data_IF_167292525444
#
_entry.id   IF_167292525444
#
_cell.length_a   1.000
_cell.length_b   1.000
_cell.length_c   1.000
_cell.angle_alpha   90.00
_cell.angle_beta   90.00
_cell.angle_gamma   90.00
#
_symmetry.space_group_name_H-M   'P 1'
#
loop_
_entity.id
_entity.type
_entity.pdbx_description
1 polymer ?
#
# COMPACT_ATOMS: atom_id res chain seq x y z
N UNK A 1 -13.90 -27.47 -15.73
CA UNK A 1 -12.38 -27.85 -16.24
C UNK A 1 -11.27 -27.17 -15.05
N UNK A 2 -11.69 -27.48 -14.22
CA UNK A 2 -11.33 -26.58 -12.86
C UNK A 2 -11.27 -25.16 -13.02
N UNK A 3 -11.82 -24.27 -13.46
CA UNK A 3 -11.21 -22.82 -14.07
C UNK A 3 -12.59 -22.25 -13.33
N UNK A 4 -12.16 -21.04 -12.59
CA UNK A 4 -13.05 -20.39 -12.16
C UNK A 4 -12.80 -18.82 -12.33
N UNK A 5 -14.24 -18.19 -13.59
CA UNK A 5 -13.56 -17.64 -14.16
C UNK A 5 -13.84 -15.63 -13.36
N UNK A 6 -13.39 -14.79 -12.98
CA UNK A 6 -13.88 -13.60 -12.51
C UNK A 6 -13.24 -12.44 -12.74
N UNK A 7 -14.19 -11.61 -13.42
CA UNK A 7 -14.18 -10.45 -14.12
C UNK A 7 -13.20 -9.67 -13.80
N UNK A 8 -12.06 -9.19 -14.11
CA UNK A 8 -11.05 -7.55 -13.47
C UNK A 8 -11.38 -6.42 -14.33
N UNK A 9 -11.31 -5.38 -13.95
CA UNK A 9 -11.23 -4.05 -14.65
C UNK A 9 -9.86 -4.77 -15.33
N UNK A 10 -9.79 -3.47 -16.47
CA UNK A 10 -8.40 -3.39 -17.12
C UNK A 10 -7.56 -2.58 -16.51
N UNK A 11 -6.32 -2.39 -15.73
CA UNK A 11 -5.67 -1.47 -15.24
C UNK A 11 -4.76 -0.48 -16.15
N UNK A 12 -4.53 0.09 -16.09
CA UNK A 12 -2.95 0.54 -17.01
C UNK A 12 -1.91 0.39 -17.10
N UNK A 13 -1.97 -0.46 -15.60
CA UNK A 13 -0.19 -0.73 -15.63
C UNK A 13 -0.33 -2.34 -15.28
N UNK A 14 1.23 -3.00 -15.43
CA UNK A 14 0.80 -4.53 -14.95
C UNK A 14 1.11 -4.94 -13.64
N UNK A 15 1.73 -4.01 -12.82
CA UNK A 15 1.61 -4.28 -11.30
C UNK A 15 0.70 -4.27 -10.82
N UNK A 16 -0.56 -3.17 -10.75
CA UNK A 16 -1.41 -2.71 -10.90
C UNK A 16 -2.98 -3.46 -10.90
N UNK A 17 -2.53 -4.49 -12.66
CA UNK A 17 -3.67 -5.61 -12.56
C UNK A 17 -3.35 -6.99 -12.10
N UNK A 18 -1.92 -7.39 -11.53
CA UNK A 18 -1.31 -8.24 -10.41
C UNK A 18 -2.23 -8.09 -9.46
N UNK A 19 -1.83 -6.78 -8.69
CA UNK A 19 -2.40 -6.82 -7.29
C UNK A 19 -4.39 -6.65 -7.37
N UNK A 20 -4.71 -6.58 -8.31
CA UNK A 20 -6.39 -6.10 -8.50
C UNK A 20 -6.55 -7.71 -8.69
N UNK A 21 -6.01 -8.57 -9.51
CA UNK A 21 -6.12 -9.75 -9.46
C UNK A 21 -6.04 -10.90 -7.97
N UNK A 22 -5.23 -10.32 -7.40
CA UNK A 22 -5.15 -11.10 -6.26
C UNK A 22 -5.99 -10.88 -5.11
N UNK A 23 -6.43 -9.33 -5.48
CA UNK A 23 -7.26 -8.48 -4.57
C UNK A 23 -8.71 -9.42 -4.26
N UNK A 24 -9.27 -9.54 -6.25
CA UNK A 24 -10.48 -10.48 -6.26
C UNK A 24 -10.32 -11.87 -5.93
N UNK A 25 -9.15 -12.43 -5.91
CA UNK A 25 -9.20 -13.87 -5.77
C UNK A 25 -9.18 -13.77 -4.45
N UNK A 26 -9.17 -12.99 -3.38
CA UNK A 26 -9.33 -12.85 -1.51
C UNK A 26 -10.39 -12.68 -2.07
N UNK A 27 -11.30 -11.12 -2.18
CA UNK A 27 -12.47 -11.17 -2.60
C UNK A 27 -14.02 -12.09 -2.60
N UNK A 28 -12.65 -13.50 -3.99
CA UNK A 28 -14.27 -14.48 -3.83
C UNK A 28 -13.45 -15.67 -3.52
N UNK A 29 -12.83 -15.31 -2.15
CA UNK A 29 -12.90 -16.40 -1.22
C UNK A 29 -12.09 -17.76 -1.96
N UNK A 30 -11.31 -17.46 -2.71
CA UNK A 30 -10.25 -18.38 -4.08
C UNK A 30 -8.82 -18.52 -3.41
N UNK A 31 -8.67 -17.60 -2.56
CA UNK A 31 -7.14 -17.55 -1.76
C UNK A 31 -7.46 -16.66 -0.77
N UNK A 32 -6.41 -17.07 0.34
CA UNK A 32 -6.26 -16.91 2.19
C UNK A 32 -4.78 -16.15 2.40
N UNK A 33 -5.20 -15.01 2.90
CA UNK A 33 -3.31 -14.03 3.66
C UNK A 33 -2.76 -16.07 3.92
N UNK A 34 -1.23 -15.54 3.63
CA UNK A 34 -0.37 -16.43 3.76
C UNK A 34 -0.45 -17.76 2.62
N UNK A 35 -1.13 -17.89 1.75
CA UNK A 35 -1.59 -18.82 0.71
C UNK A 35 -0.14 -18.50 -0.19
N UNK A 36 0.45 -19.71 -0.94
CA UNK A 36 1.44 -19.26 -2.35
C UNK A 36 0.53 -19.64 -3.53
N UNK A 37 0.52 -18.54 -4.22
CA UNK A 37 -0.15 -18.45 -5.49
C UNK A 37 0.93 -18.33 -6.81
N UNK A 38 0.83 -19.00 -7.71
CA UNK A 38 1.11 -19.05 -9.46
C UNK A 38 0.43 -18.53 -9.96
N UNK A 39 0.70 -17.31 -10.35
CA UNK A 39 0.49 -16.37 -11.35
C UNK A 39 1.22 -16.17 -12.59
N UNK A 40 0.32 -16.66 -13.39
CA UNK A 40 0.53 -16.36 -15.19
C UNK A 40 0.38 -15.43 -16.00
N UNK A 41 1.27 -14.60 -16.26
CA UNK A 41 0.87 -13.30 -17.20
C UNK A 41 1.33 -12.69 -18.41
N UNK A 42 0.98 -12.19 -19.65
CA UNK A 42 1.44 -11.49 -20.45
C UNK A 42 1.91 -10.08 -19.82
N UNK A 43 3.27 -9.51 -19.74
CA UNK A 43 3.72 -8.47 -19.68
C UNK A 43 4.62 -8.00 -20.82
N UNK A 44 4.53 -6.63 -21.49
CA UNK A 44 3.57 -5.91 -21.13
C UNK A 44 2.11 -6.14 -21.36
N UNK A 45 1.38 -5.39 -20.73
CA UNK A 45 -0.56 -5.89 -20.87
C UNK A 45 -0.78 -5.50 -22.77
N UNK A 46 -0.01 -4.76 -23.42
CA UNK A 46 -0.10 -4.54 -24.86
C UNK A 46 -0.01 -5.67 -26.04
N UNK A 47 1.14 -6.98 -25.03
CA UNK A 47 1.17 -8.43 -25.68
C UNK A 47 -0.04 -9.32 -25.97
N UNK A 48 -1.20 -9.15 -26.95
CA UNK A 48 -2.51 -9.51 -26.66
C UNK A 48 -2.39 -11.46 -26.88
N UNK A 49 -0.80 -12.01 -26.93
CA UNK A 49 -0.73 -13.27 -27.20
C UNK A 49 -0.05 -14.02 -26.64
N UNK A 50 0.81 -13.98 -25.26
CA UNK A 50 1.43 -15.08 -24.66
C UNK A 50 1.62 -14.35 -23.37
N UNK A 51 1.36 -15.61 -22.47
CA UNK A 51 1.82 -15.44 -20.96
C UNK A 51 3.34 -15.97 -21.45
N UNK A 52 4.45 -14.69 -20.83
CA UNK A 52 5.61 -14.40 -20.66
C UNK A 52 6.16 -14.68 -19.35
N UNK A 53 5.52 -14.68 -18.66
CA UNK A 53 5.89 -14.50 -17.16
C UNK A 53 5.11 -15.36 -16.09
N UNK A 54 5.74 -15.93 -15.24
CA UNK A 54 5.41 -16.39 -13.97
C UNK A 54 6.26 -16.07 -12.99
N UNK A 55 4.90 -15.76 -11.71
CA UNK A 55 5.66 -15.02 -10.43
C UNK A 55 5.02 -16.18 -9.65
N UNK A 56 5.35 -16.56 -8.59
CA UNK A 56 5.26 -17.18 -7.12
C UNK A 56 4.88 -16.06 -5.95
N UNK A 57 3.94 -15.61 -6.06
CA UNK A 57 4.10 -14.86 -5.08
C UNK A 57 3.00 -15.32 -3.53
N UNK A 58 2.87 -14.49 -2.05
CA UNK A 58 2.38 -14.84 -0.95
C UNK A 58 1.56 -13.97 -0.81
N UNK A 59 0.16 -14.71 -0.58
CA UNK A 59 -0.60 -13.24 -0.31
C UNK A 59 -0.78 -12.78 1.10
N UNK A 60 -0.64 -11.43 0.84
CA UNK A 60 -0.22 -10.41 2.03
C UNK A 60 0.73 -10.96 2.98
N UNK A 61 2.10 -10.81 2.16
CA UNK A 61 3.20 -11.49 3.06
C UNK A 61 3.24 -9.50 3.38
N UNK A 62 3.72 -10.50 5.18
CA UNK A 62 3.78 -8.99 6.10
C UNK A 62 6.00 -8.95 6.31
N UNK A 63 5.62 -7.74 5.74
CA UNK A 63 7.18 -7.19 4.94
C UNK A 63 7.42 -6.42 6.17
N UNK A 64 6.92 -5.45 7.11
CA UNK A 64 7.07 -4.96 8.44
C UNK A 64 6.27 -4.62 9.34
N UNK A 65 6.52 -4.08 10.79
CA UNK A 65 4.84 -4.07 11.65
C UNK A 65 5.99 -2.81 12.45
N UNK A 66 4.78 -1.82 13.08
CA UNK A 66 4.72 -0.56 13.74
C UNK A 66 4.36 -1.17 15.33
N UNK A 67 5.37 -0.50 16.18
CA UNK A 67 4.59 -0.49 17.56
C UNK A 67 3.54 0.35 18.15
N UNK A 68 3.34 1.37 17.61
CA UNK A 68 2.14 2.77 17.13
C UNK A 68 1.70 2.99 16.31
N UNK A 69 0.68 2.28 15.71
CA UNK A 69 -1.17 2.53 15.02
C UNK A 69 -1.82 2.94 15.18
N UNK A 70 -1.93 3.50 14.24
CA UNK A 70 -4.14 4.27 13.88
C UNK A 70 -4.60 4.49 13.06
N UNK A 71 -5.89 4.61 12.77
CA UNK A 71 -6.50 5.59 11.82
C UNK A 71 -7.34 6.50 12.66
N UNK A 72 -7.61 7.79 11.38
CA UNK A 72 -9.33 8.53 11.83
C UNK A 72 -10.38 8.69 11.24
N UNK A 73 -10.53 7.25 10.65
CA UNK A 73 -11.86 6.99 10.84
C UNK A 73 -11.66 5.44 10.37
N UNK A 74 -12.92 4.89 11.41
CA UNK A 74 -13.30 3.18 11.78
C UNK A 74 -13.58 2.45 10.47
N UNK A 75 -14.02 3.35 9.50
CA UNK A 75 -14.32 2.62 8.17
C UNK A 75 -13.55 2.54 7.41
N UNK A 76 -12.08 2.82 7.69
CA UNK A 76 -11.12 2.88 6.82
C UNK A 76 -9.95 2.84 7.93
N UNK A 77 -9.85 1.89 8.51
CA UNK A 77 -8.77 1.26 9.48
C UNK A 77 -7.66 0.29 8.65
N UNK A 78 -7.53 0.27 6.83
CA UNK A 78 -6.67 -0.18 5.90
C UNK A 78 -6.66 0.52 4.89
N UNK A 79 -5.52 1.01 4.49
CA UNK A 79 -5.45 1.28 3.16
C UNK A 79 -4.56 0.90 2.05
N UNK A 80 -4.56 0.47 0.58
CA UNK A 80 -3.52 0.03 0.19
C UNK A 80 -3.07 1.50 -0.69
N UNK A 81 -1.79 1.67 -0.90
CA UNK A 81 -1.27 2.83 -2.06
C UNK A 81 -0.08 2.39 -2.29
N UNK A 82 1.00 2.96 -3.15
CA UNK A 82 1.89 3.38 -3.54
C UNK A 82 2.63 4.02 -2.54
N UNK A 83 4.23 3.66 -1.91
CA UNK A 83 4.98 4.55 -1.31
C UNK A 83 5.64 5.62 -1.98
N UNK A 84 5.81 6.34 -1.32
CA UNK A 84 6.12 8.01 -1.86
C UNK A 84 7.58 7.96 -0.72
N UNK A 85 8.59 7.91 -0.57
CA UNK A 85 9.68 8.78 0.27
C UNK A 85 9.61 10.68 0.34
N UNK A 86 9.86 11.12 1.24
CA UNK A 86 9.94 12.45 1.72
C UNK A 86 11.34 13.19 1.43
N UNK A 87 11.63 12.99 0.24
CA UNK A 87 13.04 13.54 0.63
C UNK A 87 13.05 14.93 -0.06
N UNK A 88 12.56 15.61 -0.48
CA UNK A 88 12.05 16.84 -1.09
C UNK A 88 10.24 17.57 -1.11
N UNK A 89 9.93 18.15 -0.50
CA UNK A 89 8.86 18.71 -0.13
C UNK A 89 7.82 19.36 -1.32
N UNK A 90 9.18 20.03 -2.16
CA UNK A 90 8.48 20.41 -3.62
C UNK A 90 8.25 19.66 -4.44
N UNK A 91 8.79 18.63 -4.76
CA UNK A 91 8.99 17.61 -5.54
C UNK A 91 7.45 16.77 -5.46
N UNK A 92 7.17 16.74 -4.33
CA UNK A 92 5.71 15.93 -3.44
C UNK A 92 4.48 16.57 -4.08
N UNK A 93 4.26 17.73 -4.44
CA UNK A 93 2.99 18.44 -4.99
C UNK A 93 3.54 17.91 -6.45
N UNK A 94 4.44 18.00 -7.22
CA UNK A 94 4.23 17.24 -8.62
C UNK A 94 3.39 15.58 -8.68
N UNK A 95 4.16 14.63 -7.84
CA UNK A 95 4.10 13.62 -7.76
C UNK A 95 2.65 13.21 -6.84
N UNK A 96 2.03 13.99 -5.83
CA UNK A 96 0.83 13.54 -6.01
C UNK A 96 -0.21 13.94 -6.43
N UNK A 97 -0.11 14.33 -7.98
CA UNK A 97 -1.43 15.14 -8.82
C UNK A 97 -1.68 12.89 -9.39
N UNK A 98 -1.25 12.43 -8.98
CA UNK A 98 -1.44 10.99 -9.97
C UNK A 98 -2.71 10.39 -8.89
N UNK A 99 -3.61 9.63 -9.95
CA UNK A 99 -4.72 9.05 -9.13
C UNK A 99 -4.89 8.28 -8.55
N UNK A 100 -4.08 8.07 -7.93
CA UNK A 100 -3.47 6.52 -6.48
C UNK A 100 -3.32 6.76 -5.75
N UNK A 101 -3.86 6.39 -4.23
CA UNK A 101 -3.80 6.36 -3.03
C UNK A 101 -2.29 6.64 -2.87
N UNK A 102 -1.81 6.74 -1.72
CA UNK A 102 -0.75 7.16 -1.24
C UNK A 102 -0.13 7.11 0.04
N UNK A 103 0.71 6.29 0.11
CA UNK A 103 1.83 5.65 1.45
C UNK A 103 2.73 7.03 1.66
N UNK A 104 2.87 7.62 2.55
CA UNK A 104 4.19 8.49 2.77
C UNK A 104 4.83 7.60 3.73
N UNK A 105 6.02 7.02 3.24
CA UNK A 105 7.10 6.77 4.59
C UNK A 105 8.40 7.68 4.87
N UNK A 106 8.71 7.62 5.76
CA UNK A 106 9.38 8.68 6.06
C UNK A 106 10.42 8.38 7.48
N UNK A 107 11.26 8.84 8.13
CA UNK A 107 12.04 8.68 9.29
C UNK A 107 11.40 9.00 10.36
N UNK A 108 10.67 10.20 10.80
CA UNK A 108 9.71 10.75 11.44
C UNK A 108 8.85 11.54 10.94
N UNK A 109 7.86 11.75 11.78
CA UNK A 109 6.87 12.72 11.23
C UNK A 109 7.06 13.89 11.99
N UNK A 110 7.18 15.21 11.17
CA UNK A 110 7.59 16.67 11.85
C UNK A 110 6.37 17.03 11.40
N UNK A 111 5.70 18.14 12.51
CA UNK A 111 4.94 19.42 11.83
C UNK A 111 4.89 20.05 10.85
N UNK A 112 6.32 19.87 10.10
CA UNK A 112 6.24 20.56 8.49
C UNK A 112 5.42 19.65 7.66
N UNK A 113 5.28 18.30 8.04
CA UNK A 113 4.65 17.50 6.99
C UNK A 113 3.46 17.50 7.05
N UNK A 114 2.78 18.18 7.94
CA UNK A 114 1.20 19.04 7.94
C UNK A 114 0.28 18.73 6.75
N UNK A 115 1.03 19.54 6.02
CA UNK A 115 -0.05 19.92 4.13
C UNK A 115 0.40 18.88 3.66
N UNK A 116 0.97 18.08 3.99
CA UNK A 116 1.25 16.36 2.90
C UNK A 116 0.38 15.42 3.89
N UNK A 117 0.31 15.28 5.07
CA UNK A 117 -0.36 13.98 5.58
C UNK A 117 -1.86 14.85 5.49
N UNK A 118 -1.75 15.73 4.97
CA UNK A 118 -3.62 16.56 4.71
C UNK A 118 -4.40 15.98 3.26
N UNK A 119 -3.25 14.97 2.47
CA UNK A 119 -3.54 14.67 1.04
C UNK A 119 -3.04 13.07 0.79
N UNK A 120 -2.22 12.63 1.77
CA UNK A 120 -1.63 11.25 1.71
C UNK A 120 -2.65 10.31 2.33
N UNK A 121 -3.14 8.97 1.73
CA UNK A 121 -4.01 8.38 2.58
C UNK A 121 -3.72 7.66 3.75
N UNK A 122 -2.01 7.17 3.40
CA UNK A 122 -1.26 6.48 4.71
C UNK A 122 0.21 7.41 5.19
N UNK A 123 0.51 6.95 6.03
CA UNK A 123 2.04 7.38 6.82
C UNK A 123 2.33 6.06 7.78
N UNK A 124 4.22 5.91 6.75
CA UNK A 124 4.66 4.92 7.83
C UNK A 124 6.25 5.80 8.66
N UNK A 125 6.09 5.56 9.42
CA UNK A 125 7.79 6.19 10.15
C UNK A 125 8.01 5.04 10.72
N UNK A 126 9.93 5.49 10.54
CA UNK A 126 10.51 4.30 11.21
C UNK A 126 10.93 5.08 12.83
N UNK A 127 10.78 5.98 13.02
CA UNK A 127 11.29 6.36 14.53
C UNK A 127 10.25 7.48 15.08
N UNK A 128 8.69 6.85 14.82
CA UNK A 128 7.79 8.08 15.33
C UNK A 128 7.36 9.39 14.83
N UNK A 129 6.58 10.16 15.64
CA UNK A 129 5.81 11.63 15.09
C UNK A 129 6.14 12.49 16.27
N UNK A 130 6.66 13.58 15.82
CA UNK A 130 6.76 15.16 16.89
C UNK A 130 5.10 15.22 17.14
N UNK A 131 4.06 14.56 16.33
CA UNK A 131 2.81 15.70 16.29
C UNK A 131 2.09 13.89 17.39
N UNK A 132 0.98 14.55 18.47
CA UNK A 132 0.72 13.65 18.84
C UNK A 132 -0.57 12.46 17.78
N UNK A 133 -0.97 11.46 18.50
CA UNK A 133 -2.20 10.56 17.99
C UNK A 133 -3.04 11.49 17.30
N UNK A 134 -3.93 12.09 18.76
CA UNK A 134 -5.13 13.05 18.10
C UNK A 134 -5.01 14.15 17.24
N UNK A 135 -4.16 14.48 17.16
CA UNK A 135 -3.42 15.66 16.38
C UNK A 135 -3.55 14.98 14.82
N UNK A 136 -2.97 13.85 14.51
CA UNK A 136 -2.76 13.16 13.51
C UNK A 136 -3.91 12.63 13.02
N UNK A 137 -5.04 12.05 13.49
CA UNK A 137 -6.19 12.32 13.28
C UNK A 137 -7.53 13.35 13.20
N UNK A 138 -6.93 14.77 13.44
CA UNK A 138 -7.77 15.76 13.09
C UNK A 138 -6.84 16.08 11.72
N UNK A 139 -5.75 15.96 11.30
CA UNK A 139 -5.35 16.72 9.90
C UNK A 139 -5.60 15.96 9.10
N UNK A 140 -6.18 14.74 9.03
CA UNK A 140 -6.91 14.02 7.83
C UNK A 140 -7.67 12.90 8.56
N UNK A 141 -8.85 13.11 7.80
CA UNK A 141 -9.98 12.31 8.35
C UNK A 141 -9.87 11.05 8.28
N UNK A 142 -9.04 10.43 6.57
CA UNK A 142 -9.04 9.34 6.36
C UNK A 142 -7.72 8.49 6.51
N UNK A 143 -6.92 9.13 7.15
CA UNK A 143 -5.32 9.03 7.45
C UNK A 143 -5.19 7.89 7.99
N UNK A 144 -4.47 6.41 7.62
CA UNK A 144 -3.72 5.36 8.44
C UNK A 144 -2.27 5.80 8.70
N UNK A 145 -2.16 5.28 9.96
CA UNK A 145 -0.77 5.72 10.21
C UNK A 145 0.03 4.18 11.22
N UNK A 146 1.00 4.33 10.71
CA UNK A 146 1.59 3.15 11.55
C UNK A 146 3.12 3.52 11.93
N UNK A 147 3.74 3.50 12.90
CA UNK A 147 4.93 4.10 13.93
C UNK A 147 6.20 3.51 14.30
N UNK A 148 7.26 3.63 14.03
CA UNK A 148 8.56 2.62 15.19
C UNK A 148 8.41 1.51 14.47
N UNK A 149 8.22 1.68 12.30
CA UNK A 149 8.87 0.39 11.87
C UNK A 149 10.07 0.48 11.55
N UNK A 150 10.95 -0.26 12.00
CA UNK A 150 12.36 -0.90 12.18
C UNK A 150 12.64 -0.21 10.30
N UNK A 151 13.66 0.06 9.84
CA UNK A 151 14.36 0.14 8.53
C UNK A 151 13.57 0.71 7.66
N UNK A 152 12.06 1.36 7.94
CA UNK A 152 11.24 1.12 7.47
C UNK A 152 11.57 2.05 5.94
N UNK A 153 12.21 3.31 5.74
CA UNK A 153 12.89 4.04 4.71
C UNK A 153 13.95 3.15 3.66
N UNK A 154 14.02 2.01 4.11
CA UNK A 154 15.12 1.08 3.52
C UNK A 154 14.37 -0.02 3.04
N UNK A 155 13.36 -0.56 3.59
CA UNK A 155 12.70 -1.63 3.53
C UNK A 155 11.51 -1.25 2.14
N UNK A 156 10.61 -0.47 2.20
CA UNK A 156 10.06 0.19 1.39
C UNK A 156 10.10 1.43 0.58
N UNK A 157 10.57 0.81 -0.27
CA UNK A 157 11.01 1.53 -1.70
C UNK A 157 10.02 2.27 -2.36
N UNK A 158 10.57 3.69 -2.91
CA UNK A 158 9.79 4.59 -3.67
C UNK A 158 8.65 3.47 -4.56
N UNK A 159 7.23 3.74 -5.05
CA UNK A 159 6.95 3.28 -6.12
C UNK A 159 6.10 1.38 -5.49
N UNK A 160 6.91 1.06 -4.72
CA UNK A 160 5.92 -0.22 -3.70
C UNK A 160 4.97 0.34 -3.72
N UNK A 161 4.51 -1.00 -4.18
CA UNK A 161 2.88 -1.01 -3.82
C UNK A 161 2.64 -1.89 -2.27
N UNK A 162 1.87 -1.61 -1.53
CA UNK A 162 1.80 -1.80 -0.13
C UNK A 162 0.43 -1.93 0.50
N UNK A 163 0.17 -2.41 1.28
CA UNK A 163 -1.16 -1.86 2.25
C UNK A 163 -0.57 -1.94 3.57
N UNK A 164 -1.51 -0.74 4.42
CA UNK A 164 -1.00 -0.91 5.94
C UNK A 164 -2.53 -0.96 6.83
N UNK A 165 -2.50 -2.12 7.60
CA UNK A 165 -3.30 -2.11 8.63
C UNK A 165 -2.97 -1.16 9.78
N UNK A 166 -4.09 -0.44 10.20
CA UNK A 166 -3.88 0.82 11.07
C UNK A 166 -4.59 -0.31 12.42
N UNK A 167 -5.53 -0.92 12.29
CA UNK A 167 -5.85 -2.30 13.36
C UNK A 167 -4.80 -2.98 14.25
N UNK A 168 -3.81 -3.10 13.15
CA UNK A 168 -2.64 -4.31 13.72
C UNK A 168 -1.59 -4.24 13.54
N UNK A 169 -1.31 -2.56 13.04
CA UNK A 169 0.03 -2.07 12.90
C UNK A 169 1.15 -2.56 11.77
N UNK A 170 0.90 -3.60 10.78
CA UNK A 170 0.94 -3.93 10.16
C UNK A 170 1.44 -4.06 8.65
N UNK A 171 1.66 -3.96 7.84
CA UNK A 171 2.23 -3.37 6.53
C UNK A 171 2.97 -4.92 6.00
N UNK A 172 2.03 -5.13 4.03
CA UNK A 172 2.11 -6.18 3.58
C UNK A 172 2.27 -5.66 2.45
N UNK A 173 3.08 -6.73 1.30
CA UNK A 173 3.46 -6.54 0.00
C UNK A 173 1.73 -6.42 -0.58
N UNK A 174 1.61 -5.44 -1.93
CA UNK A 174 0.73 -5.47 -2.44
C UNK A 174 -0.74 -5.23 -2.12
N UNK A 175 -1.70 -5.36 -3.00
CA UNK A 175 -2.98 -4.90 -2.13
C UNK A 175 -3.92 -6.12 -2.26
N UNK A 176 -3.60 -5.90 -0.69
CA UNK A 176 -4.78 -6.92 0.32
C UNK A 176 -5.92 -6.36 1.07
N UNK A 177 -6.24 -4.95 1.02
CA UNK A 177 -7.58 -4.43 1.61
C UNK A 177 -8.13 -3.74 0.51
#
# INVERSE_FOLDING_TARGET
>A
WGVTPVLCRIAGDSDMMIQNAVKLAIDNGLVKLSDRVVMCAGIPLSSPLMANTIRVLVVGNIIARGTVFGYSDSAKQKVCGRVIHVQNFLELKETLRLSHKTILVCDRITEEMIPVLRIVDGVVSETGSDISEENLRLVNKSLVYIQNVPDAVKILEDNLSISIDGEQGLVYEGAIV
#
